data_IF_246303588460
#
_entry.id   IF_246303588460
#
_cell.length_a   1.000
_cell.length_b   1.000
_cell.length_c   1.000
_cell.angle_alpha   90.00
_cell.angle_beta   90.00
_cell.angle_gamma   90.00
#
_symmetry.space_group_name_H-M   'P 1'
#
loop_
_entity.id
_entity.type
_entity.pdbx_description
1 polymer ?
#
# COMPACT_ATOMS: atom_id res chain seq x y z
N UNK A 1 27.11 -23.87 -1.26
CA UNK A 1 26.35 -22.68 -1.93
C UNK A 1 24.51 -23.25 -1.72
N UNK A 2 24.20 -24.18 -1.62
CA UNK A 2 23.05 -24.63 -1.31
C UNK A 2 22.50 -24.87 0.29
N UNK A 3 23.42 -24.87 1.20
CA UNK A 3 23.04 -24.64 2.79
C UNK A 3 21.92 -23.22 2.87
N UNK A 4 22.44 -21.94 2.48
CA UNK A 4 22.17 -20.81 2.62
C UNK A 4 20.46 -20.21 2.07
N UNK A 5 20.59 -21.25 1.45
CA UNK A 5 19.23 -21.08 0.52
C UNK A 5 18.27 -21.55 1.05
N UNK A 6 17.89 -22.86 1.93
CA UNK A 6 17.37 -23.63 2.81
C UNK A 6 17.21 -23.14 3.95
N UNK A 7 18.05 -22.36 4.66
CA UNK A 7 17.72 -21.60 5.65
C UNK A 7 17.03 -20.56 5.92
N UNK A 8 16.96 -19.65 4.57
CA UNK A 8 16.77 -18.97 4.61
C UNK A 8 15.05 -18.95 4.43
N UNK A 9 14.50 -19.95 3.63
CA UNK A 9 13.48 -20.38 3.05
C UNK A 9 13.01 -20.78 4.45
N UNK A 10 13.30 -21.72 5.37
CA UNK A 10 12.80 -22.47 6.53
C UNK A 10 12.18 -20.95 7.47
N UNK A 11 13.09 -19.69 7.80
CA UNK A 11 12.78 -18.78 8.00
C UNK A 11 12.01 -17.97 7.59
N UNK A 12 11.59 -17.97 6.28
CA UNK A 12 10.67 -17.41 5.86
C UNK A 12 9.13 -18.07 6.27
N UNK A 13 9.26 -19.76 5.81
CA UNK A 13 8.14 -20.56 6.33
C UNK A 13 7.72 -20.28 7.70
N UNK A 14 8.78 -20.10 8.89
CA UNK A 14 8.40 -20.09 10.06
C UNK A 14 7.77 -18.50 10.59
N UNK A 15 7.96 -17.73 9.92
CA UNK A 15 7.46 -16.07 9.40
C UNK A 15 6.30 -16.15 9.68
N UNK A 16 5.97 -16.58 8.32
CA UNK A 16 4.87 -17.22 7.37
C UNK A 16 3.54 -17.49 8.31
N UNK A 17 4.17 -18.58 9.22
CA UNK A 17 3.17 -19.44 10.17
C UNK A 17 2.86 -18.67 11.00
N UNK A 18 3.68 -17.81 12.15
CA UNK A 18 3.67 -17.07 13.13
C UNK A 18 2.87 -16.37 12.94
N UNK A 19 2.71 -15.39 11.46
CA UNK A 19 1.45 -14.64 11.46
C UNK A 19 0.38 -14.88 10.92
N UNK A 20 0.70 -16.05 10.38
CA UNK A 20 -0.66 -16.26 9.77
C UNK A 20 -1.77 -16.97 11.25
N UNK A 21 -1.08 -17.60 12.44
CA UNK A 21 -1.64 -17.92 14.07
C UNK A 21 -1.69 -16.67 14.48
N UNK A 22 -1.32 -15.22 14.36
CA UNK A 22 -1.43 -14.36 15.08
C UNK A 22 -2.75 -13.59 14.63
N UNK A 23 -3.06 -13.94 13.18
CA UNK A 23 -4.28 -13.56 12.34
C UNK A 23 -5.08 -14.04 12.89
N UNK A 24 -5.12 -15.51 12.97
CA UNK A 24 -6.05 -16.72 12.95
C UNK A 24 -6.31 -15.80 14.78
N UNK A 25 -5.67 -16.20 16.06
CA UNK A 25 -6.08 -15.76 17.17
C UNK A 25 -6.39 -14.64 17.25
N UNK A 26 -6.67 -13.90 16.57
CA UNK A 26 -7.47 -12.13 16.71
C UNK A 26 -7.88 -11.74 16.01
N UNK A 27 -8.56 -12.83 15.05
CA UNK A 27 -9.91 -12.55 14.27
C UNK A 27 -9.53 -11.51 13.27
N UNK A 28 -8.01 -11.56 12.59
CA UNK A 28 -8.03 -10.47 11.86
C UNK A 28 -7.59 -11.52 10.67
N UNK A 29 -7.62 -10.06 9.59
CA UNK A 29 -7.34 -10.84 8.24
C UNK A 29 -5.97 -9.48 7.95
N UNK A 30 -5.33 -9.90 6.62
CA UNK A 30 -4.10 -9.59 6.51
C UNK A 30 -4.60 -8.43 5.39
N UNK A 31 -4.75 -6.93 5.03
CA UNK A 31 -5.42 -6.55 3.81
C UNK A 31 -4.32 -5.91 2.87
N UNK A 32 -3.09 -5.44 3.20
CA UNK A 32 -2.19 -5.47 2.46
C UNK A 32 -0.76 -5.51 2.96
N UNK A 33 0.33 -5.19 2.30
CA UNK A 33 1.92 -5.64 2.32
C UNK A 33 2.34 -4.53 1.42
N UNK A 34 3.88 -5.01 1.63
CA UNK A 34 4.64 -4.24 0.57
C UNK A 34 5.31 -5.06 -0.31
N UNK A 35 5.48 -5.02 -1.66
CA UNK A 35 6.81 -5.82 -2.22
C UNK A 35 8.48 -5.50 -1.17
N UNK A 36 9.13 -6.15 -1.46
CA UNK A 36 10.14 -5.83 -0.96
C UNK A 36 11.08 -4.28 -1.19
N UNK A 37 11.23 -3.74 -0.55
CA UNK A 37 11.44 -2.00 -0.34
C UNK A 37 13.29 -2.01 -0.89
N UNK A 38 13.87 -3.31 -0.71
CA UNK A 38 15.65 -2.91 -1.15
C UNK A 38 16.10 -2.80 0.16
N UNK A 39 17.11 -2.28 0.59
CA UNK A 39 18.23 -2.21 1.79
C UNK A 39 17.32 -1.15 2.69
N UNK A 40 16.44 -0.93 3.66
CA UNK A 40 15.51 0.10 3.60
C UNK A 40 16.74 0.88 5.01
N UNK A 41 17.53 0.12 5.80
CA UNK A 41 18.46 0.74 6.44
C UNK A 41 19.50 1.61 6.46
N UNK A 42 19.97 1.22 4.51
CA UNK A 42 20.95 1.74 3.93
C UNK A 42 20.47 3.13 2.97
N UNK A 43 18.87 3.37 2.96
CA UNK A 43 17.86 4.48 3.15
C UNK A 43 17.45 4.24 1.37
N UNK A 44 17.11 2.82 0.81
CA UNK A 44 16.11 2.61 -0.11
C UNK A 44 14.96 2.42 0.53
N UNK A 45 14.11 3.16 -0.43
CA UNK A 45 12.58 2.96 -0.17
C UNK A 45 11.88 2.70 -1.67
N UNK A 46 12.45 1.08 -1.59
CA UNK A 46 11.49 0.54 -3.44
C UNK A 46 12.61 0.44 -4.32
N UNK A 47 12.86 -0.65 -4.89
CA UNK A 47 13.38 -0.74 -6.02
C UNK A 47 13.17 -0.63 -7.74
N UNK A 48 12.03 -0.86 -8.03
CA UNK A 48 11.27 -0.62 -8.94
C UNK A 48 11.21 0.45 -9.92
N UNK A 49 12.25 1.65 -9.70
CA UNK A 49 12.53 2.11 -10.52
C UNK A 49 13.78 2.66 -10.65
N UNK A 50 14.76 1.42 -10.82
CA UNK A 50 16.10 1.52 -10.64
C UNK A 50 16.36 0.96 -11.42
N UNK A 51 17.08 1.20 -12.76
CA UNK A 51 17.84 0.71 -14.17
C UNK A 51 18.59 -0.02 -13.30
N UNK A 52 18.62 -1.29 -14.04
CA UNK A 52 19.70 -2.46 -13.81
C UNK A 52 19.58 -3.36 -12.49
N UNK A 53 18.53 -2.92 -11.69
CA UNK A 53 17.98 -3.93 -10.41
C UNK A 53 16.62 -4.53 -10.78
N UNK A 54 16.19 -4.74 -12.39
CA UNK A 54 14.96 -5.33 -12.75
C UNK A 54 14.59 -6.76 -11.68
N UNK A 55 16.02 -7.63 -12.44
CA UNK A 55 16.03 -9.45 -11.11
C UNK A 55 15.38 -9.35 -10.45
N UNK A 56 16.41 -8.18 -9.42
CA UNK A 56 15.77 -7.95 -8.06
C UNK A 56 14.64 -8.13 -7.83
N UNK A 57 13.76 -7.03 -8.24
CA UNK A 57 12.70 -6.36 -8.56
C UNK A 57 12.11 -8.00 -8.69
N UNK A 58 12.12 -8.91 -9.81
CA UNK A 58 11.47 -9.67 -10.21
C UNK A 58 11.34 -10.83 -8.93
N UNK A 59 12.57 -11.13 -8.64
CA UNK A 59 12.49 -11.90 -7.36
C UNK A 59 11.58 -11.55 -6.47
N UNK A 60 11.85 -9.86 -5.84
CA UNK A 60 10.84 -9.91 -4.90
C UNK A 60 9.40 -9.87 -5.16
N UNK A 61 8.82 -9.58 -6.47
CA UNK A 61 7.61 -9.96 -6.73
C UNK A 61 7.12 -11.27 -6.43
N UNK A 62 7.88 -12.23 -6.61
CA UNK A 62 7.88 -13.35 -6.62
C UNK A 62 7.51 -14.15 -4.75
N UNK A 63 8.72 -13.52 -4.25
CA UNK A 63 8.55 -13.83 -2.90
C UNK A 63 7.29 -12.80 -2.10
N UNK A 64 6.84 -12.00 -3.04
CA UNK A 64 5.61 -11.12 -2.02
C UNK A 64 4.42 -11.97 -2.74
N UNK A 65 4.05 -12.56 -3.90
CA UNK A 65 2.65 -13.70 -4.34
C UNK A 65 3.11 -14.58 -3.22
N UNK A 66 4.44 -15.22 -2.99
CA UNK A 66 4.08 -16.58 -1.64
C UNK A 66 3.93 -16.39 -0.54
N UNK A 67 3.87 -14.89 -0.46
CA UNK A 67 3.40 -14.58 1.64
C UNK A 67 2.12 -14.26 1.08
N UNK A 68 1.50 -13.38 0.23
CA UNK A 68 0.08 -12.92 0.05
C UNK A 68 -0.67 -14.36 -0.57
N UNK A 69 -0.06 -14.83 -1.24
CA UNK A 69 -1.06 -16.09 -0.91
C UNK A 69 -0.82 -17.06 0.59
N UNK A 70 -0.17 -17.26 0.83
CA UNK A 70 0.20 -18.14 2.12
C UNK A 70 -0.93 -17.18 3.29
N UNK A 71 -0.32 -15.80 3.17
CA UNK A 71 -1.61 -15.07 4.18
C UNK A 71 -2.68 -14.58 3.85
N UNK A 72 -3.71 -15.33 2.61
CA UNK A 72 -4.54 -14.76 2.26
C UNK A 72 -4.68 -13.18 1.81
N UNK A 73 -3.49 -12.30 1.75
CA UNK A 73 -3.37 -10.95 1.09
C UNK A 73 -3.78 -10.73 -0.09
N UNK A 74 -5.06 -10.06 -0.24
CA UNK A 74 -5.75 -9.54 -1.78
C UNK A 74 -5.18 -8.61 -2.10
N UNK A 75 -3.74 -7.84 -2.08
CA UNK A 75 -3.40 -6.38 -2.71
C UNK A 75 -2.14 -6.78 -2.07
N UNK A 76 -0.91 -5.81 -2.95
CA UNK A 76 0.80 -5.37 -2.66
C UNK A 76 0.30 -4.45 -2.88
N UNK A 77 1.40 -3.41 -2.49
CA UNK A 77 2.10 -1.76 -2.44
C UNK A 77 3.02 -2.13 -2.99
N UNK A 78 3.47 -1.65 -4.31
CA UNK A 78 4.92 -1.24 -4.37
C UNK A 78 5.27 0.25 -4.00
N UNK A 79 6.31 0.32 -3.05
CA UNK A 79 7.21 1.09 -3.31
C UNK A 79 8.10 1.40 -4.43
N UNK A 80 8.04 2.13 -4.79
CA UNK A 80 8.48 3.00 -6.29
C UNK A 80 10.04 2.53 -6.37
N UNK A 81 10.42 3.52 -5.44
CA UNK A 81 11.92 3.86 -4.93
C UNK A 81 12.55 5.10 -5.12
N UNK A 82 13.74 5.60 -4.74
CA UNK A 82 14.31 7.16 -4.99
C UNK A 82 14.67 6.85 -7.12
N UNK A 83 14.38 8.24 -6.75
CA UNK A 83 14.81 8.47 -8.58
C UNK A 83 16.84 8.21 -8.73
N UNK A 84 17.34 7.52 -9.07
CA UNK A 84 18.79 7.64 -9.28
C UNK A 84 19.21 8.64 -10.06
N UNK A 85 20.05 9.69 -9.29
CA UNK A 85 21.12 10.82 -10.09
C UNK A 85 21.57 10.65 -11.21
N UNK A 86 22.05 9.18 -11.26
CA UNK A 86 22.91 8.96 -12.73
C UNK A 86 21.95 8.75 -13.84
N UNK A 87 21.10 8.22 -13.54
CA UNK A 87 20.15 7.91 -14.72
C UNK A 87 19.24 9.31 -15.29
N UNK A 88 19.23 9.08 -16.10
CA UNK A 88 18.21 9.66 -17.11
C UNK A 88 16.29 9.78 -16.77
N UNK A 89 16.03 10.90 -16.48
CA UNK A 89 14.19 11.18 -16.20
C UNK A 89 13.54 9.68 -16.82
N UNK A 90 13.40 9.87 -18.57
CA UNK A 90 13.37 8.63 -19.34
C UNK A 90 13.43 7.32 -19.09
N UNK A 91 14.96 6.89 -18.65
CA UNK A 91 15.44 5.80 -18.18
C UNK A 91 14.28 4.99 -16.71
N UNK A 92 14.83 5.77 -16.21
CA UNK A 92 13.89 5.87 -14.52
C UNK A 92 12.35 5.23 -14.61
N UNK A 93 11.60 6.41 -15.66
CA UNK A 93 10.28 6.17 -16.32
C UNK A 93 10.22 5.00 -16.88
N UNK A 94 10.63 4.48 -18.18
CA UNK A 94 10.84 3.41 -18.82
C UNK A 94 11.33 1.90 -17.70
N UNK A 95 12.45 1.49 -17.01
CA UNK A 95 12.50 0.75 -16.19
C UNK A 95 11.22 0.84 -15.05
N UNK A 96 10.74 1.55 -14.39
CA UNK A 96 9.31 1.26 -13.82
C UNK A 96 8.57 1.28 -14.13
N UNK A 97 7.91 1.22 -15.56
CA UNK A 97 6.60 1.20 -15.86
C UNK A 97 6.82 -0.41 -16.79
N UNK A 98 7.83 -0.88 -17.31
CA UNK A 98 8.45 -2.20 -17.81
C UNK A 98 8.59 -3.31 -16.16
N UNK A 99 9.19 -2.70 -15.25
CA UNK A 99 8.65 -3.30 -13.72
C UNK A 99 7.20 -3.26 -13.43
N UNK A 100 6.55 -2.60 -13.59
CA UNK A 100 5.14 -2.63 -12.81
C UNK A 100 4.14 -3.52 -13.87
N UNK A 101 4.76 -3.29 -15.40
CA UNK A 101 3.49 -4.34 -15.93
C UNK A 101 4.32 -5.50 -15.84
N UNK A 102 5.40 -5.91 -15.42
CA UNK A 102 5.68 -7.60 -15.45
C UNK A 102 4.76 -7.87 -13.63
N UNK A 103 5.02 -6.86 -13.14
CA UNK A 103 4.44 -7.07 -11.41
C UNK A 103 2.94 -7.56 -11.31
N UNK A 104 2.16 -6.48 -12.14
CA UNK A 104 0.69 -6.40 -12.75
C UNK A 104 0.53 -7.44 -13.08
N UNK A 105 0.96 -8.18 -13.91
CA UNK A 105 0.92 -9.25 -14.91
C UNK A 105 0.98 -10.61 -14.04
N UNK A 106 1.93 -11.03 -13.42
CA UNK A 106 1.94 -12.18 -12.57
C UNK A 106 1.25 -12.02 -10.76
N UNK A 107 0.95 -11.02 -10.44
CA UNK A 107 0.17 -10.64 -9.34
C UNK A 107 -1.20 -11.02 -9.87
N UNK A 108 -1.57 -10.93 -11.09
CA UNK A 108 -2.90 -10.81 -11.62
C UNK A 108 -3.20 -12.44 -11.48
N UNK A 109 -2.26 -13.42 -12.14
CA UNK A 109 -1.89 -14.98 -12.37
C UNK A 109 -2.42 -15.37 -10.71
N UNK A 110 -2.18 -14.52 -9.68
CA UNK A 110 -2.28 -15.13 -8.58
C UNK A 110 -3.19 -14.70 -7.72
N UNK A 111 -3.97 -13.72 -8.21
CA UNK A 111 -5.30 -13.11 -7.88
C UNK A 111 -5.09 -11.95 -7.07
N UNK A 112 -3.92 -11.38 -6.99
CA UNK A 112 -3.27 -10.30 -5.91
C UNK A 112 -3.76 -8.86 -6.68
N UNK A 113 -4.12 -8.29 -6.06
CA UNK A 113 -4.04 -6.46 -6.49
C UNK A 113 -2.77 -5.95 -6.35
N UNK A 114 -2.03 -5.22 -7.67
CA UNK A 114 -0.83 -4.43 -7.69
C UNK A 114 -1.41 -2.92 -7.23
N UNK A 115 -0.64 -2.57 -6.39
CA UNK A 115 -0.67 -0.73 -5.68
C UNK A 115 0.41 -0.19 -5.86
N UNK A 116 0.14 0.94 -5.97
CA UNK A 116 1.93 1.98 -5.99
C UNK A 116 1.16 3.38 -5.32
N UNK A 117 1.97 3.43 -4.19
CA UNK A 117 1.54 4.99 -3.36
C UNK A 117 2.65 6.12 -3.82
N UNK A 118 1.76 6.91 -4.03
CA UNK A 118 2.38 8.58 -4.05
C UNK A 118 3.03 9.11 -2.92
N UNK A 119 4.40 9.19 -2.56
CA UNK A 119 5.43 10.17 -1.30
C UNK A 119 5.62 10.78 -1.47
N UNK A 120 5.41 11.83 -0.46
CA UNK A 120 5.04 12.92 -0.41
C UNK A 120 7.15 13.63 -0.24
N UNK A 121 7.59 14.07 -0.89
CA UNK A 121 9.04 14.18 -1.23
C UNK A 121 9.74 15.49 -0.13
N UNK A 122 8.79 15.74 0.75
CA UNK A 122 8.96 16.49 1.96
C UNK A 122 9.97 15.78 2.90
N UNK A 123 9.14 14.32 3.55
CA UNK A 123 9.88 13.37 4.07
C UNK A 123 10.72 12.62 3.26
N UNK A 124 10.58 12.23 2.71
CA UNK A 124 11.22 10.99 1.11
C UNK A 124 11.64 12.14 0.35
N UNK A 125 12.97 12.66 0.50
CA UNK A 125 13.46 14.02 -1.07
C UNK A 125 14.01 13.07 -2.05
N UNK A 126 13.69 13.05 -3.25
CA UNK A 126 13.95 11.89 -4.63
C UNK A 126 13.01 11.27 -4.48
N UNK A 127 12.03 10.85 -3.90
CA UNK A 127 11.16 9.36 -4.14
C UNK A 127 10.15 9.58 -5.55
N UNK A 128 10.39 8.51 -6.47
CA UNK A 128 10.52 9.66 -7.94
C UNK A 128 8.48 9.05 -8.14
N UNK A 129 7.59 8.95 -7.62
CA UNK A 129 6.15 8.98 -7.38
C UNK A 129 5.86 9.90 -6.44
N UNK A 130 6.12 11.40 -6.24
CA UNK A 130 5.59 12.21 -5.27
C UNK A 130 4.53 12.75 -5.72
N UNK A 131 3.33 12.81 -6.65
CA UNK A 131 2.46 12.98 -7.09
C UNK A 131 1.27 12.27 -7.73
N UNK A 132 -0.06 12.37 -6.96
CA UNK A 132 -0.98 11.03 -7.37
C UNK A 132 -1.08 11.23 -9.04
N UNK A 133 -1.27 12.54 -9.65
CA UNK A 133 -1.05 12.89 -10.86
C UNK A 133 -0.18 12.35 -11.64
N UNK A 134 1.17 12.13 -11.32
CA UNK A 134 2.61 11.42 -11.87
C UNK A 134 1.99 9.72 -11.94
N UNK A 135 1.82 9.65 -10.49
CA UNK A 135 1.16 7.88 -10.48
C UNK A 135 0.20 7.57 -11.53
N UNK A 136 -1.17 8.02 -11.79
CA UNK A 136 -2.04 8.04 -12.86
C UNK A 136 -1.12 7.85 -14.12
N UNK A 137 -0.45 9.20 -14.56
CA UNK A 137 0.19 8.79 -15.80
C UNK A 137 1.33 7.67 -16.23
N UNK A 138 1.94 7.05 -15.01
CA UNK A 138 2.33 5.75 -15.12
C UNK A 138 1.64 4.66 -15.18
N UNK A 139 0.24 4.61 -14.06
CA UNK A 139 -0.65 3.37 -14.31
C UNK A 139 -1.37 3.30 -16.12
N UNK A 140 -1.55 4.75 -16.80
CA UNK A 140 -1.94 4.76 -18.02
C UNK A 140 -0.80 4.40 -19.09
N UNK A 141 0.40 4.53 -18.76
CA UNK A 141 1.34 4.01 -19.70
C UNK A 141 1.63 2.39 -19.21
N UNK A 142 1.39 1.85 -18.21
CA UNK A 142 1.25 0.65 -17.90
C UNK A 142 0.69 -0.29 -18.95
N UNK A 143 -0.81 0.49 -18.57
CA UNK A 143 -2.00 -0.06 -19.24
C UNK A 143 -3.04 -1.51 -18.52
N UNK A 144 -2.31 -2.27 -17.27
CA UNK A 144 -3.16 -2.90 -17.36
C UNK A 144 -4.16 -2.37 -15.85
N UNK A 145 -5.21 -3.52 -16.17
CA UNK A 145 -6.32 -3.33 -15.33
C UNK A 145 -6.19 -3.96 -13.91
N UNK A 146 -5.00 -4.75 -13.35
CA UNK A 146 -4.90 -5.27 -12.04
C UNK A 146 -3.56 -4.01 -11.45
N UNK A 147 -3.41 -3.22 -11.60
CA UNK A 147 -2.68 -1.61 -11.58
C UNK A 147 -3.24 -0.77 -10.38
N UNK A 148 -3.16 -0.41 -9.22
CA UNK A 148 -4.63 0.26 -8.62
C UNK A 148 -3.43 1.48 -7.77
N UNK A 149 -3.89 2.78 -7.34
CA UNK A 149 -3.25 3.36 -6.41
C UNK A 149 -3.92 2.84 -5.05
N UNK A 150 -2.70 3.49 -4.06
CA UNK A 150 -2.73 3.51 -2.60
C UNK A 150 -2.67 4.80 -2.31
N UNK A 151 -4.00 5.62 -2.01
CA UNK A 151 -4.20 7.00 -1.91
C UNK A 151 -3.93 7.36 -0.49
N UNK A 152 -2.80 7.37 -0.04
CA UNK A 152 -2.53 8.23 1.16
C UNK A 152 -2.89 9.76 1.09
N UNK A 153 -3.93 10.36 2.19
CA UNK A 153 -4.55 11.18 2.54
C UNK A 153 -3.43 12.44 2.75
N UNK A 154 -2.35 11.99 3.96
CA UNK A 154 -1.09 12.74 4.59
C UNK A 154 -0.58 13.35 3.14
N UNK A 155 0.08 12.18 2.75
CA UNK A 155 1.36 12.32 1.24
C UNK A 155 0.24 13.84 0.44
N UNK A 156 -1.25 13.34 0.13
CA UNK A 156 -1.80 14.31 -0.64
C UNK A 156 -1.65 15.69 0.27
N UNK A 157 -2.29 15.71 1.11
CA UNK A 157 -2.53 17.13 2.15
C UNK A 157 -0.90 17.78 1.60
N UNK A 158 0.45 17.17 1.75
CA UNK A 158 1.73 17.42 2.06
C UNK A 158 2.34 17.69 0.70
N UNK A 159 1.43 17.53 0.07
CA UNK A 159 2.32 17.56 -1.61
C UNK A 159 1.01 18.54 -2.50
N UNK A 160 -0.17 18.61 -2.51
CA UNK A 160 -1.54 19.03 -3.27
C UNK A 160 -2.63 19.30 -2.53
N UNK A 161 -2.96 19.22 -1.36
CA UNK A 161 -4.19 19.54 -0.86
C UNK A 161 -5.06 18.88 -1.40
N UNK A 162 -6.28 19.21 -1.74
CA UNK A 162 -7.55 19.39 -2.24
C UNK A 162 -8.04 17.72 -2.20
N UNK A 163 -7.67 17.13 -1.07
CA UNK A 163 -8.35 15.52 -0.84
C UNK A 163 -9.45 14.83 -1.07
N UNK A 164 -10.32 15.96 -1.25
CA UNK A 164 -11.75 14.88 -1.73
C UNK A 164 -12.15 15.65 -2.87
N UNK A 165 -11.57 16.42 -3.75
CA UNK A 165 -11.37 16.46 -5.32
C UNK A 165 -10.65 15.59 -5.72
N UNK A 166 -9.16 15.29 -5.28
CA UNK A 166 -8.56 14.53 -5.69
C UNK A 166 -9.20 12.74 -5.76
N UNK A 167 -9.36 12.70 -4.85
CA UNK A 167 -10.19 11.27 -4.41
C UNK A 167 -10.90 11.22 -5.13
N UNK A 168 -11.93 12.08 -5.49
CA UNK A 168 -13.18 12.15 -6.55
C UNK A 168 -12.65 12.27 -8.38
N UNK A 169 -11.88 12.80 -8.62
CA UNK A 169 -11.12 13.00 -10.13
C UNK A 169 -10.58 11.38 -10.25
N UNK A 170 -10.21 10.42 -9.69
CA UNK A 170 -9.29 9.24 -9.55
C UNK A 170 -9.97 7.87 -8.84
N UNK A 171 -11.06 8.15 -8.20
CA UNK A 171 -11.86 6.99 -7.05
C UNK A 171 -11.52 5.96 -7.79
N UNK A 172 -12.06 5.50 -9.00
CA UNK A 172 -12.02 4.39 -9.86
C UNK A 172 -10.95 3.72 -9.82
N UNK A 173 -9.75 4.14 -9.95
CA UNK A 173 -7.78 4.42 -9.65
C UNK A 173 -7.64 3.23 -8.10
N UNK A 174 -8.48 4.10 -7.01
CA UNK A 174 -8.01 3.99 -5.94
C UNK A 174 -8.42 2.28 -5.27
N UNK A 175 -7.71 1.70 -4.61
CA UNK A 175 -8.30 0.22 -4.38
C UNK A 175 -7.85 0.11 -2.50
N UNK A 176 -7.24 1.44 -1.99
CA UNK A 176 -6.48 1.21 -0.29
C UNK A 176 -6.65 3.08 -0.40
N UNK A 177 -7.11 3.30 0.65
CA UNK A 177 -6.67 4.69 1.42
C UNK A 177 -5.84 4.52 2.52
N UNK A 178 -5.44 5.68 3.01
CA UNK A 178 -4.36 5.33 4.28
C UNK A 178 -4.77 6.94 4.78
N UNK A 179 -4.44 6.85 5.83
CA UNK A 179 -4.66 7.86 6.83
C UNK A 179 -3.64 8.18 8.01
N UNK A 180 -2.67 9.77 8.22
CA UNK A 180 -2.23 10.27 9.32
C UNK A 180 -2.62 11.64 9.36
N UNK A 181 -2.79 12.54 10.24
CA UNK A 181 -3.08 13.60 10.49
C UNK A 181 -1.71 14.71 9.87
N UNK A 182 -2.01 15.72 9.90
CA UNK A 182 -0.39 17.12 9.30
C UNK A 182 -0.39 18.12 10.14
N UNK A 183 0.57 18.66 10.40
CA UNK A 183 1.80 18.25 9.88
C UNK A 183 2.58 16.76 10.45
N UNK A 184 2.04 16.68 11.60
CA UNK A 184 3.08 16.14 13.19
C UNK A 184 3.23 14.01 12.50
N UNK A 185 2.40 13.79 11.48
CA UNK A 185 1.79 12.37 10.94
C UNK A 185 1.31 12.14 12.03
N UNK A 186 0.87 12.29 12.66
CA UNK A 186 0.19 11.58 14.51
C UNK A 186 -1.13 11.10 13.96
N UNK A 187 -2.20 10.41 14.68
CA UNK A 187 -3.46 10.36 14.48
C UNK A 187 -4.51 11.34 14.17
N UNK A 188 -5.44 10.86 13.17
CA UNK A 188 -6.51 11.73 13.32
C UNK A 188 -7.03 12.10 13.98
N UNK A 189 -7.11 13.68 14.13
CA UNK A 189 -7.66 14.86 14.95
C UNK A 189 -6.56 15.19 15.58
N UNK A 190 -5.72 15.22 15.33
CA UNK A 190 -4.32 16.09 16.05
C UNK A 190 -3.70 17.03 14.92
N UNK A 191 -4.42 17.35 14.05
CA UNK A 191 -3.86 18.26 12.80
C UNK A 191 -4.92 19.21 12.11
N UNK A 192 -4.55 19.33 11.15
CA UNK A 192 -4.87 20.59 10.03
C UNK A 192 -6.78 19.32 9.61
N UNK A 193 -6.17 18.13 9.24
CA UNK A 193 -7.07 17.62 8.46
C UNK A 193 -8.36 16.92 8.90
N UNK A 194 -9.29 17.78 8.14
CA UNK A 194 -10.70 17.58 8.73
C UNK A 194 -11.11 15.96 8.63
N UNK A 195 -11.15 15.24 9.25
CA UNK A 195 -11.21 13.68 8.84
C UNK A 195 -12.62 13.50 9.16
N UNK A 196 -13.23 13.80 10.05
CA UNK A 196 -15.02 13.82 10.12
C UNK A 196 -15.78 13.88 8.91
N UNK A 197 -15.50 14.50 8.25
CA UNK A 197 -15.53 15.51 6.65
C UNK A 197 -15.55 14.64 5.58
N UNK A 198 -14.14 14.05 5.45
CA UNK A 198 -13.49 12.85 4.63
C UNK A 198 -14.10 11.61 4.76
N UNK A 199 -14.45 11.54 5.94
CA UNK A 199 -14.90 9.96 6.07
C UNK A 199 -16.27 9.39 5.81
N UNK A 200 -16.81 10.72 6.03
CA UNK A 200 -18.67 11.08 6.06
C UNK A 200 -18.76 11.34 4.39
N UNK A 201 -18.19 12.17 3.71
CA UNK A 201 -17.92 11.91 2.14
C UNK A 201 -17.26 10.67 1.46
N UNK A 202 -16.26 10.07 2.29
CA UNK A 202 -16.04 8.66 1.43
C UNK A 202 -17.10 7.60 1.70
N UNK A 203 -18.18 7.56 2.80
CA UNK A 203 -19.17 7.14 3.34
C UNK A 203 -20.40 7.25 2.04
N UNK A 204 -20.65 8.33 1.38
CA UNK A 204 -21.51 9.26 0.68
C UNK A 204 -21.32 8.97 -1.01
N UNK A 205 -19.46 8.69 -1.38
CA UNK A 205 -18.94 8.11 -2.25
C UNK A 205 -19.13 6.50 -2.50
N UNK A 206 -19.72 6.06 -1.31
CA UNK A 206 -19.70 4.59 -1.10
C UNK A 206 -18.57 4.03 -1.26
N UNK A 207 -17.22 4.50 -0.91
CA UNK A 207 -16.18 3.62 -0.76
C UNK A 207 -16.34 2.28 -0.07
N UNK A 208 -15.68 1.48 -1.01
CA UNK A 208 -15.80 -0.21 0.04
C UNK A 208 -14.47 -0.73 -0.25
N UNK A 209 -13.53 0.14 -0.23
CA UNK A 209 -12.18 -0.52 0.34
C UNK A 209 -11.87 -0.25 1.49
N UNK A 210 -10.90 -0.51 1.70
CA UNK A 210 -9.85 -0.33 3.66
C UNK A 210 -9.34 0.86 3.78
N UNK A 211 -9.49 1.38 5.02
CA UNK A 211 -8.96 2.84 5.23
C UNK A 211 -7.53 2.51 6.25
N UNK A 212 -6.51 2.17 6.27
CA UNK A 212 -5.34 2.14 6.73
C UNK A 212 -4.58 3.10 7.83
N UNK A 213 -4.33 2.66 8.85
CA UNK A 213 -3.96 3.86 9.44
C UNK A 213 -2.35 3.79 10.05
N UNK A 214 -1.78 4.46 8.55
CA UNK A 214 -0.39 4.91 9.19
C UNK A 214 0.33 6.20 9.60
N UNK A 215 -0.07 5.91 10.96
CA UNK A 215 0.60 7.13 11.37
C UNK A 215 1.59 6.81 12.63
N UNK A 216 2.47 8.01 13.14
CA UNK A 216 2.89 7.78 14.60
C UNK A 216 1.98 7.98 15.79
N UNK A 217 2.02 7.27 16.56
CA UNK A 217 1.04 7.53 17.45
C UNK A 217 1.39 8.39 18.51
N UNK A 218 0.84 9.55 18.88
CA UNK A 218 1.11 10.56 20.19
C UNK A 218 1.76 9.74 20.96
N UNK A 219 0.99 9.09 21.89
CA UNK A 219 1.21 7.94 22.87
C UNK A 219 1.07 6.64 22.20
N UNK A 220 0.71 6.10 23.58
CA UNK A 220 0.60 4.82 23.22
C UNK A 220 -0.31 4.14 22.20
N UNK A 221 -0.38 2.85 21.40
CA UNK A 221 -1.10 3.10 20.34
C UNK A 221 -2.91 1.96 21.11
N UNK A 222 -2.81 1.87 22.08
CA UNK A 222 -4.09 1.53 22.84
C UNK A 222 -4.86 2.91 23.45
N UNK A 223 -4.16 4.00 23.42
CA UNK A 223 -4.58 4.85 23.76
C UNK A 223 -4.96 6.49 23.10
N UNK A 224 -4.30 6.35 21.98
CA UNK A 224 -5.08 7.21 20.77
C UNK A 224 -5.64 6.54 19.73
N UNK A 225 -6.49 5.77 20.04
CA UNK A 225 -7.89 4.95 18.85
C UNK A 225 -8.84 5.88 19.11
N UNK A 226 -8.80 6.75 20.62
CA UNK A 226 -10.37 6.92 21.03
C UNK A 226 -11.23 7.85 19.57
N UNK A 227 -10.42 8.62 18.53
CA UNK A 227 -10.64 9.18 17.35
C UNK A 227 -11.44 8.14 16.40
N UNK A 228 -11.75 6.87 16.17
CA UNK A 228 -11.59 6.09 15.36
C UNK A 228 -13.01 5.80 16.21
N UNK A 229 -13.53 5.65 17.31
CA UNK A 229 -14.63 5.07 17.70
C UNK A 229 -15.79 5.34 17.23
N UNK A 230 -15.93 6.64 17.06
CA UNK A 230 -17.64 7.24 16.23
C UNK A 230 -17.26 6.40 14.35
N UNK A 231 -16.41 6.03 14.27
CA UNK A 231 -16.07 5.72 12.53
C UNK A 231 -16.15 3.89 12.19
N UNK A 232 -16.07 3.24 14.07
CA UNK A 232 -15.82 2.15 13.87
C UNK A 232 -17.14 1.40 14.09
N UNK A 233 -17.76 0.67 12.73
CA UNK A 233 -19.21 -0.03 12.90
C UNK A 233 -18.92 -0.72 14.02
N UNK A 234 -20.14 -0.71 14.93
CA UNK A 234 -20.66 -1.23 15.78
C UNK A 234 -21.01 -2.47 15.13
N UNK A 235 -20.25 -3.49 14.87
CA UNK A 235 -20.97 -4.88 14.95
C UNK A 235 -22.13 -4.98 15.11
N UNK A 236 -23.38 -5.33 14.40
CA UNK A 236 -24.44 -5.82 14.38
C UNK A 236 -23.98 -7.36 13.53
N UNK A 237 -24.29 -7.89 14.76
CA UNK A 237 -24.45 -9.46 14.82
C UNK A 237 -24.87 -9.90 13.69
N UNK A 238 -23.56 -10.10 12.57
CA UNK A 238 -23.81 -10.90 11.22
C UNK A 238 -24.82 -11.90 11.34
N UNK A 239 -25.82 -11.50 10.91
CA UNK A 239 -27.07 -12.65 10.75
C UNK A 239 -26.27 -13.64 9.31
N UNK A 240 -25.76 -14.95 10.21
CA UNK A 240 -25.80 -16.18 8.91
C UNK A 240 -26.78 -16.36 8.86
N UNK A 241 -27.37 -16.09 7.87
CA UNK A 241 -28.19 -16.55 6.71
C UNK A 241 -27.80 -16.22 5.50
N UNK A 242 -27.60 -17.38 4.54
CA UNK A 242 -27.99 -17.81 3.44
C UNK A 242 -26.81 -18.74 2.95
N UNK A 243 -26.79 -20.26 2.84
CA UNK A 243 -26.71 -21.03 2.30
C UNK A 243 -26.96 -22.53 2.64
N UNK A 244 -28.31 -23.02 2.33
CA UNK A 244 -29.33 -23.75 1.93
C UNK A 244 -30.36 -23.62 1.51
N UNK A 245 -30.46 -24.25 0.15
CA UNK A 245 -31.51 -24.45 -0.28
C UNK A 245 -31.61 -23.80 -1.69
N UNK A 246 -31.47 -25.08 -2.08
CA UNK A 246 -32.11 -26.10 -3.56
C UNK A 246 -31.16 -25.43 -5.01
#
# INVERSE_FOLDING_TARGET
MLFRSRQIVKDQDQIIEHIADALQRNDLILVLHNLPAGNWDGGERGVACLPGRENEFQEGVGHAIDYATALRCPQVNCLVGLAPKEASGDQVRRTLVANLRFAAKELKSAGIRLLVEPVNSIEIPGFYLDRVEKAVSILDEVGSDNLYLQYDLYHQQRMGGELLATYRRFKDRIAHIQVADNPGRNEPGTGEINYSFLFEALDRESYKGWIGCEYKPSAATSAVLGWASSHLRKEGKATREQGAGR
#
